data_IF_430744158432
#
_entry.id   IF_430744158432
#
_cell.length_a   1.000
_cell.length_b   1.000
_cell.length_c   1.000
_cell.angle_alpha   90.00
_cell.angle_beta   90.00
_cell.angle_gamma   90.00
#
_symmetry.space_group_name_H-M   'P 1'
#
loop_
_entity.id
_entity.type
_entity.pdbx_description
1 polymer ?
#
# COMPACT_ATOMS: atom_id res chain seq x y z
N UNK A 1 22.33 60.52 37.61
CA UNK A 1 21.32 60.09 36.72
C UNK A 1 21.79 59.45 35.58
N UNK A 2 22.00 58.26 35.26
CA UNK A 2 22.21 57.46 34.02
C UNK A 2 21.55 56.31 33.71
N UNK A 3 20.63 56.15 33.40
CA UNK A 3 20.08 54.58 33.10
C UNK A 3 20.23 54.13 32.29
N UNK A 4 20.74 52.85 32.45
CA UNK A 4 21.54 51.88 31.58
C UNK A 4 20.08 50.68 31.37
N UNK A 5 19.71 50.98 30.00
CA UNK A 5 19.08 50.20 29.36
C UNK A 5 18.93 48.66 29.22
N UNK A 6 18.15 47.51 29.16
CA UNK A 6 18.50 46.30 29.18
C UNK A 6 18.01 46.17 27.59
N UNK A 7 19.30 45.39 27.27
CA UNK A 7 18.81 44.50 25.89
C UNK A 7 17.83 43.65 25.48
N UNK A 8 16.79 44.24 24.65
CA UNK A 8 15.53 43.29 24.33
C UNK A 8 16.20 42.22 24.19
N UNK A 9 15.76 40.78 24.44
CA UNK A 9 15.76 39.90 23.57
C UNK A 9 14.75 39.36 22.40
N UNK A 10 14.72 39.84 21.45
CA UNK A 10 13.72 39.54 20.36
C UNK A 10 13.43 37.83 20.47
N UNK A 11 12.66 37.07 21.07
CA UNK A 11 12.28 36.12 21.30
C UNK A 11 11.63 35.58 19.73
N UNK A 12 12.68 35.20 18.89
CA UNK A 12 12.02 35.04 17.62
C UNK A 12 11.55 33.61 17.96
N UNK A 13 10.34 33.27 18.33
CA UNK A 13 9.85 31.95 17.52
C UNK A 13 10.16 31.28 16.75
N UNK A 14 11.71 30.25 16.52
CA UNK A 14 11.87 29.02 15.30
C UNK A 14 10.94 28.56 15.10
N UNK A 15 10.22 28.78 13.65
CA UNK A 15 8.84 27.99 13.23
C UNK A 15 9.71 26.62 12.84
N UNK A 16 9.75 25.63 13.82
CA UNK A 16 10.15 24.76 13.35
C UNK A 16 9.72 24.49 11.72
N UNK A 17 10.68 24.56 10.83
CA UNK A 17 10.44 23.72 9.46
C UNK A 17 9.72 22.49 9.78
N UNK A 18 8.45 22.66 8.35
CA UNK A 18 7.53 21.68 8.49
C UNK A 18 8.56 20.62 8.77
N UNK A 19 7.99 18.88 9.09
CA UNK A 19 8.66 18.27 9.63
C UNK A 19 8.88 17.20 8.19
N UNK A 20 10.33 16.99 7.91
CA UNK A 20 10.78 16.74 6.87
C UNK A 20 10.23 15.44 6.51
N UNK A 21 9.98 15.16 4.86
CA UNK A 21 9.13 14.01 4.76
C UNK A 21 10.07 12.13 5.23
N UNK A 22 8.96 11.86 5.99
CA UNK A 22 9.95 10.78 6.26
C UNK A 22 10.40 9.45 5.58
N UNK A 23 11.52 9.44 5.29
CA UNK A 23 12.44 8.17 4.10
C UNK A 23 12.38 7.11 4.41
N UNK A 24 12.48 6.69 5.78
CA UNK A 24 12.36 5.63 6.52
C UNK A 24 11.03 4.91 5.31
N UNK A 25 9.67 5.27 5.92
CA UNK A 25 8.39 5.11 5.55
C UNK A 25 8.39 4.88 3.45
N UNK A 26 9.65 6.06 2.95
CA UNK A 26 9.61 5.14 1.88
C UNK A 26 10.90 4.36 1.62
N UNK A 27 11.69 4.23 2.19
CA UNK A 27 11.84 2.90 2.29
C UNK A 27 11.30 1.55 2.11
N UNK A 28 10.77 1.64 3.20
CA UNK A 28 9.45 0.36 3.73
C UNK A 28 8.68 0.04 2.00
N UNK A 29 8.12 1.39 2.35
CA UNK A 29 7.32 0.83 0.86
C UNK A 29 7.69 0.81 -0.35
N UNK A 30 9.30 1.27 -0.93
CA UNK A 30 10.04 0.30 -2.06
C UNK A 30 10.56 -0.91 -1.48
N UNK A 31 10.54 -1.67 -0.40
CA UNK A 31 10.90 -2.63 -0.04
C UNK A 31 9.25 -3.67 -0.18
N UNK A 32 8.25 -2.87 0.38
CA UNK A 32 7.09 -3.43 -0.42
C UNK A 32 6.75 -4.15 -2.00
N UNK A 33 7.11 -2.45 -2.89
CA UNK A 33 7.14 -2.60 -4.00
C UNK A 33 7.86 -3.53 -4.51
N UNK A 34 9.12 -3.99 -4.14
CA UNK A 34 10.25 -4.90 -4.87
C UNK A 34 9.60 -6.20 -4.29
N UNK A 35 9.33 -6.56 -2.99
CA UNK A 35 8.42 -8.17 -2.36
C UNK A 35 7.00 -8.21 -3.71
N UNK A 36 6.31 -7.30 -4.06
CA UNK A 36 5.33 -7.63 -4.60
C UNK A 36 5.53 -8.31 -6.00
N UNK A 37 6.24 -7.46 -6.95
CA UNK A 37 6.80 -7.50 -8.22
C UNK A 37 7.56 -8.97 -8.45
N UNK A 38 8.58 -9.36 -7.29
CA UNK A 38 8.65 -10.67 -7.30
C UNK A 38 8.11 -11.74 -6.95
N UNK A 39 6.99 -11.00 -5.97
CA UNK A 39 5.65 -12.45 -5.48
C UNK A 39 4.67 -12.17 -7.14
N UNK A 40 4.69 -11.46 -7.89
CA UNK A 40 3.87 -11.59 -8.70
C UNK A 40 4.47 -12.04 -10.17
N UNK A 41 5.36 -12.29 -10.27
CA UNK A 41 6.31 -13.61 -11.08
C UNK A 41 5.63 -15.00 -10.81
N UNK A 42 4.91 -15.38 -10.80
CA UNK A 42 4.37 -16.56 -9.91
C UNK A 42 5.26 -17.73 -10.34
N UNK A 43 5.91 -18.28 -10.24
CA UNK A 43 6.50 -19.67 -10.15
C UNK A 43 8.12 -19.81 -10.14
N UNK A 44 8.44 -18.07 -10.27
CA UNK A 44 10.18 -18.16 -9.83
C UNK A 44 10.37 -17.99 -8.91
N UNK A 45 12.34 -18.60 -8.57
CA UNK A 45 13.18 -19.35 -7.76
C UNK A 45 12.97 -18.14 -6.49
N UNK A 46 13.18 -16.78 -6.48
CA UNK A 46 12.94 -15.60 -5.79
C UNK A 46 11.67 -15.40 -5.33
N UNK A 47 10.42 -15.66 -5.18
CA UNK A 47 8.99 -15.35 -4.46
C UNK A 47 9.38 -16.29 -3.23
N UNK A 48 9.94 -17.58 -3.62
CA UNK A 48 10.19 -18.09 -2.00
C UNK A 48 11.20 -17.61 -1.11
N UNK A 49 11.94 -16.80 -1.17
CA UNK A 49 12.80 -15.81 -0.17
C UNK A 49 11.88 -14.32 0.48
N UNK A 50 10.93 -14.63 -0.55
CA UNK A 50 10.28 -13.10 0.15
C UNK A 50 9.70 -13.68 1.43
N UNK A 51 9.21 -12.75 2.35
CA UNK A 51 8.96 -12.41 3.65
C UNK A 51 6.88 -13.37 3.69
N UNK A 52 6.70 -13.25 2.64
CA UNK A 52 5.26 -14.10 2.55
C UNK A 52 5.56 -15.70 2.35
N UNK A 53 6.16 -16.23 2.73
CA UNK A 53 6.90 -17.59 2.96
C UNK A 53 7.28 -17.54 4.40
N UNK A 54 7.62 -17.04 4.96
CA UNK A 54 7.88 -16.80 6.64
C UNK A 54 7.26 -16.23 7.71
N UNK A 55 5.73 -16.30 7.34
CA UNK A 55 4.75 -15.86 7.99
C UNK A 55 3.40 -15.92 7.71
N UNK A 56 2.69 -14.92 8.28
CA UNK A 56 0.92 -15.08 7.81
C UNK A 56 0.52 -13.72 6.95
N UNK A 57 1.42 -12.82 6.55
CA UNK A 57 1.55 -11.53 6.38
C UNK A 57 2.27 -11.15 4.93
N UNK A 58 2.06 -10.77 4.17
CA UNK A 58 2.90 -10.37 2.64
C UNK A 58 2.89 -8.91 2.41
N UNK A 59 3.45 -8.72 1.84
CA UNK A 59 3.79 -7.11 1.26
C UNK A 59 2.09 -5.99 1.17
N UNK A 60 1.04 -7.12 0.94
CA UNK A 60 0.02 -6.25 0.48
C UNK A 60 -0.56 -5.62 2.05
N UNK A 61 -0.48 -6.08 2.90
CA UNK A 61 -0.79 -5.62 3.91
C UNK A 61 0.20 -4.55 4.74
N UNK A 62 1.75 -4.63 4.66
CA UNK A 62 2.59 -3.55 4.79
C UNK A 62 2.12 -2.31 4.14
N UNK A 63 1.96 -3.09 2.94
CA UNK A 63 1.55 -1.66 1.67
C UNK A 63 0.37 -1.10 2.45
N UNK A 64 -0.52 -1.13 2.84
CA UNK A 64 -2.18 -0.80 3.07
C UNK A 64 -1.88 0.03 4.60
N UNK A 65 -1.13 -0.76 5.50
CA UNK A 65 -0.69 -0.07 7.26
C UNK A 65 -0.06 1.10 6.65
N UNK A 66 1.12 1.38 5.75
CA UNK A 66 1.90 2.30 5.53
C UNK A 66 1.20 3.40 4.95
N UNK A 67 -0.05 3.18 3.88
CA UNK A 67 -0.87 4.03 2.89
C UNK A 67 -2.11 4.65 3.99
N UNK A 68 -2.40 3.71 5.15
CA UNK A 68 -3.23 4.67 6.42
C UNK A 68 -2.09 5.79 6.98
N UNK A 69 -0.80 5.36 6.94
CA UNK A 69 -0.08 6.05 7.99
C UNK A 69 0.19 7.07 7.06
N UNK A 70 0.59 7.16 5.87
CA UNK A 70 1.14 8.06 4.35
C UNK A 70 0.25 9.26 4.56
N UNK A 71 -1.60 8.83 4.23
CA UNK A 71 -2.55 9.57 4.27
C UNK A 71 -2.74 10.29 5.48
N UNK A 72 -2.43 9.97 6.61
CA UNK A 72 -2.82 10.93 8.30
C UNK A 72 -1.28 11.71 7.70
N UNK A 73 0.03 11.67 7.66
CA UNK A 73 0.81 12.33 7.96
C UNK A 73 0.58 13.40 6.82
N UNK A 74 -0.25 13.17 5.51
CA UNK A 74 -0.15 14.15 4.52
C UNK A 74 -1.35 14.74 4.68
N UNK A 75 -2.15 14.62 5.06
CA UNK A 75 -3.18 15.47 5.16
C UNK A 75 -4.01 15.88 6.57
N UNK A 76 -4.06 15.27 7.57
CA UNK A 76 -4.36 15.26 9.23
C UNK A 76 -3.76 16.86 9.61
N UNK A 77 -3.13 17.43 9.65
CA UNK A 77 -3.03 18.41 10.45
C UNK A 77 -3.40 19.49 9.59
N UNK A 78 -3.67 19.59 8.04
CA UNK A 78 -4.47 20.23 6.94
C UNK A 78 -6.06 20.14 7.43
N UNK A 79 -6.11 19.26 7.09
CA UNK A 79 -7.72 19.25 7.33
C UNK A 79 -8.35 19.67 9.08
N UNK A 80 -7.81 19.78 9.97
CA UNK A 80 -7.87 20.09 11.47
C UNK A 80 -7.72 21.75 11.60
N UNK A 81 -6.85 22.64 10.45
CA UNK A 81 -6.64 23.87 11.05
C UNK A 81 -8.02 24.75 10.86
N UNK A 82 -8.29 24.75 9.69
CA UNK A 82 -9.29 25.59 9.07
C UNK A 82 -10.99 24.87 8.37
N UNK A 83 -12.09 25.43 8.63
CA UNK A 83 -13.24 24.58 8.00
C UNK A 83 -13.23 24.68 6.47
N UNK A 84 -12.96 25.85 5.67
CA UNK A 84 -12.70 25.76 4.41
C UNK A 84 -11.66 25.32 4.19
N UNK A 85 -10.54 24.92 4.79
CA UNK A 85 -9.35 23.66 4.20
C UNK A 85 -9.99 22.48 4.00
N UNK A 86 -10.83 22.05 4.82
CA UNK A 86 -11.58 20.39 4.93
C UNK A 86 -11.99 20.01 3.55
N UNK A 87 -12.82 21.11 3.01
CA UNK A 87 -13.72 20.79 1.88
C UNK A 87 -12.13 20.54 0.58
N UNK A 88 -11.53 21.75 0.64
CA UNK A 88 -10.32 20.95 -0.47
C UNK A 88 -9.28 20.16 -0.08
N UNK A 89 -9.00 19.49 1.15
CA UNK A 89 -8.80 18.54 1.40
C UNK A 89 -9.26 17.44 0.72
N UNK A 90 -10.87 17.35 1.05
CA UNK A 90 -11.60 16.37 0.87
C UNK A 90 -11.53 15.68 -0.47
N UNK A 91 -11.48 17.10 -1.45
CA UNK A 91 -11.91 17.27 -3.10
C UNK A 91 -10.18 16.49 -3.38
N UNK A 92 -9.30 17.36 -3.18
CA UNK A 92 -8.10 17.00 -2.98
C UNK A 92 -7.85 15.08 -3.66
N UNK A 93 -8.57 14.68 -1.98
CA UNK A 93 -8.32 12.61 -1.72
C UNK A 93 -9.09 12.61 -2.54
N UNK A 94 -10.52 13.09 -3.00
CA UNK A 94 -11.28 12.27 -3.59
C UNK A 94 -10.50 12.31 -5.03
N UNK A 95 -9.84 13.50 -5.71
CA UNK A 95 -9.36 13.29 -7.16
C UNK A 95 -7.92 12.22 -7.49
N UNK A 96 -7.54 11.81 -6.14
CA UNK A 96 -6.46 10.68 -5.82
C UNK A 96 -6.96 9.42 -5.87
N UNK A 97 -8.51 9.57 -5.30
CA UNK A 97 -9.45 8.41 -5.67
C UNK A 97 -9.53 8.18 -7.05
N UNK A 98 -10.21 8.95 -7.56
CA UNK A 98 -10.30 8.83 -8.89
C UNK A 98 -9.38 8.46 -9.39
N UNK A 99 -7.99 9.16 -9.44
CA UNK A 99 -6.21 8.33 -10.02
C UNK A 99 -6.55 7.27 -9.77
N UNK A 100 -6.62 6.70 -8.57
CA UNK A 100 -6.36 5.38 -8.60
C UNK A 100 -7.72 4.57 -9.41
N UNK A 101 -8.79 4.55 -9.59
CA UNK A 101 -9.48 4.16 -10.09
C UNK A 101 -9.28 4.03 -11.59
N UNK A 102 -8.99 5.07 -12.32
CA UNK A 102 -8.37 5.41 -13.88
C UNK A 102 -7.28 4.44 -13.84
N UNK A 103 -6.29 4.46 -13.33
CA UNK A 103 -4.96 3.67 -12.74
C UNK A 103 -5.60 2.43 -13.18
N UNK A 104 -6.55 1.69 -12.26
CA UNK A 104 -7.27 0.38 -12.31
C UNK A 104 -7.61 -0.06 -13.52
N UNK A 105 -8.70 0.88 -14.48
CA UNK A 105 -8.77 0.63 -15.89
C UNK A 105 -8.31 0.34 -16.69
N UNK A 106 -6.69 1.57 -16.32
CA UNK A 106 -6.23 1.09 -17.73
C UNK A 106 -4.93 0.29 -17.52
N UNK A 107 -4.54 -0.71 -16.38
CA UNK A 107 -3.96 -1.66 -15.79
C UNK A 107 -4.91 -2.51 -16.20
N UNK A 108 -5.62 -2.57 -16.11
CA UNK A 108 -6.61 -4.11 -16.52
C UNK A 108 -6.85 -4.13 -17.99
N UNK A 109 -6.94 -2.66 -18.69
CA UNK A 109 -6.92 -2.41 -20.37
C UNK A 109 -5.50 -3.52 -20.43
N UNK A 110 -4.54 -2.67 -19.81
CA UNK A 110 -2.89 -3.13 -20.48
C UNK A 110 -2.38 -4.48 -19.81
N UNK A 111 -3.29 -5.44 -18.78
CA UNK A 111 -2.67 -6.17 -18.47
C UNK A 111 -3.55 -7.96 -19.62
N UNK A 112 -4.77 -6.85 -19.78
CA UNK A 112 -5.62 -7.98 -21.09
C UNK A 112 -4.40 -8.17 -22.43
N UNK A 113 -4.14 -6.63 -22.82
CA UNK A 113 -3.35 -6.68 -23.83
C UNK A 113 -2.12 -7.52 -24.01
N UNK A 114 -1.68 -7.78 -22.84
CA UNK A 114 -0.15 -8.55 -22.64
C UNK A 114 -0.85 -9.75 -22.92
N UNK A 115 -1.44 -10.50 -22.10
CA UNK A 115 -2.19 -11.96 -22.41
C UNK A 115 -2.27 -12.14 -23.63
N UNK A 116 -3.08 -11.09 -23.89
CA UNK A 116 -3.85 -11.18 -26.08
C UNK A 116 -2.50 -11.60 -26.41
N UNK A 117 -1.36 -10.79 -26.39
CA UNK A 117 -0.62 -10.34 -27.12
C UNK A 117 -0.03 -12.25 -27.31
N UNK A 118 0.22 -12.70 -26.10
CA UNK A 118 0.95 -14.02 -25.70
C UNK A 118 0.13 -15.06 -26.42
N UNK A 119 -1.11 -15.07 -26.24
CA UNK A 119 -2.24 -15.97 -26.96
C UNK A 119 -1.84 -15.61 -28.68
N UNK A 120 -1.90 -14.55 -28.86
CA UNK A 120 -2.12 -14.55 -30.71
C UNK A 120 -0.37 -15.01 -30.89
N UNK A 121 0.20 -14.66 -30.18
CA UNK A 121 1.97 -15.38 -30.50
C UNK A 121 1.64 -17.15 -30.02
N UNK A 122 0.89 -17.81 -29.19
CA UNK A 122 1.32 -19.36 -29.43
C UNK A 122 -0.04 -19.84 -30.07
N UNK A 123 -1.22 -19.47 -29.92
CA UNK A 123 -2.38 -19.92 -30.58
C UNK A 123 -3.00 -20.50 -29.19
N UNK A 124 -2.53 -20.43 -27.98
CA UNK A 124 -3.29 -21.13 -26.49
C UNK A 124 -4.05 -20.20 -25.98
N UNK A 125 -5.49 -20.24 -25.93
CA UNK A 125 -6.53 -19.63 -24.99
C UNK A 125 -6.17 -19.21 -23.82
N UNK A 126 -6.02 -20.83 -23.41
CA UNK A 126 -6.04 -20.94 -21.65
C UNK A 126 -5.20 -19.78 -21.00
N UNK A 127 -4.26 -18.81 -21.75
CA UNK A 127 -3.06 -18.35 -21.09
C UNK A 127 -4.46 -17.29 -20.36
N UNK A 128 -5.35 -16.90 -20.65
CA UNK A 128 -6.18 -15.68 -20.53
C UNK A 128 -6.76 -16.88 -18.67
N UNK A 129 -6.96 -17.85 -18.66
CA UNK A 129 -7.23 -18.82 -17.15
C UNK A 129 -6.19 -18.15 -16.15
N UNK A 130 -4.85 -17.91 -16.57
CA UNK A 130 -3.81 -18.26 -15.78
C UNK A 130 -4.27 -17.09 -14.56
N UNK A 131 -4.37 -15.21 -15.67
CA UNK A 131 -4.58 -14.15 -14.62
C UNK A 131 -6.61 -14.09 -14.37
N UNK A 132 -7.54 -14.96 -14.29
CA UNK A 132 -8.99 -14.76 -14.51
C UNK A 132 -8.95 -14.16 -15.54
N UNK A 133 -8.50 -14.00 -16.44
CA UNK A 133 -8.80 -12.46 -17.90
C UNK A 133 -10.48 -13.56 -18.89
N UNK A 134 -10.59 -14.96 -18.97
CA UNK A 134 -11.33 -15.74 -19.37
C UNK A 134 -12.61 -15.23 -19.36
N UNK A 135 -13.21 -14.56 -18.39
CA UNK A 135 -14.41 -13.77 -19.02
C UNK A 135 -14.70 -12.24 -19.59
N UNK A 136 -13.83 -11.71 -20.38
CA UNK A 136 -13.58 -11.12 -21.17
C UNK A 136 -14.18 -11.24 -22.05
N UNK A 137 -13.38 -12.61 -22.35
CA UNK A 137 -13.61 -13.31 -23.60
C UNK A 137 -15.04 -14.19 -23.86
N UNK A 138 -15.77 -14.61 -22.72
CA UNK A 138 -16.67 -15.49 -22.68
C UNK A 138 -18.09 -14.78 -22.44
N UNK A 139 -18.28 -13.32 -21.78
CA UNK A 139 -18.86 -12.79 -21.71
C UNK A 139 -18.85 -11.06 -21.49
N UNK A 140 -17.89 -10.63 -22.71
CA UNK A 140 -17.50 -9.13 -22.65
C UNK A 140 -17.89 -8.33 -22.23
N UNK A 141 -19.93 -8.14 -22.09
CA UNK A 141 -20.59 -7.07 -22.12
C UNK A 141 -20.04 -6.83 -20.64
N UNK A 142 -20.74 -7.77 -19.85
CA UNK A 142 -20.82 -8.49 -18.45
C UNK A 142 -19.44 -8.28 -17.93
N UNK A 143 -18.52 -8.53 -18.62
CA UNK A 143 -17.08 -8.07 -17.96
C UNK A 143 -16.59 -6.96 -17.77
N UNK A 144 -16.90 -6.19 -18.89
CA UNK A 144 -16.98 -4.77 -19.11
C UNK A 144 -17.79 -4.22 -17.99
N UNK A 145 -19.19 -4.08 -17.76
CA UNK A 145 -19.48 -3.18 -16.98
C UNK A 145 -19.21 -3.96 -15.02
N UNK A 146 -18.88 -5.40 -15.30
CA UNK A 146 -18.10 -5.56 -13.74
C UNK A 146 -16.72 -5.00 -13.50
N UNK A 147 -15.87 -4.69 -14.33
CA UNK A 147 -14.58 -4.13 -14.61
C UNK A 147 -14.81 -2.58 -13.95
N UNK A 148 -15.91 -2.02 -14.95
CA UNK A 148 -16.11 -0.67 -14.36
C UNK A 148 -16.69 -0.68 -13.24
N UNK A 149 -17.58 -0.96 -12.41
CA UNK A 149 -18.35 -1.28 -11.40
C UNK A 149 -17.19 -1.96 -10.28
N UNK A 150 -15.73 -2.21 -10.39
CA UNK A 150 -14.80 -3.14 -9.68
C UNK A 150 -15.53 -4.23 -9.16
N UNK A 151 -16.32 -4.78 -9.51
CA UNK A 151 -16.87 -6.00 -8.90
C UNK A 151 -16.08 -7.32 -10.06
N UNK A 152 -15.68 -7.22 -11.01
CA UNK A 152 -14.30 -7.95 -12.10
C UNK A 152 -12.97 -7.27 -11.36
N UNK A 153 -12.48 -8.18 -10.88
CA UNK A 153 -11.23 -7.82 -10.64
C UNK A 153 -10.42 -9.05 -10.95
N UNK A 154 -8.86 -8.80 -11.87
CA UNK A 154 -8.74 -10.38 -12.25
C UNK A 154 -7.58 -10.17 -11.63
N UNK A 155 -6.88 -11.54 -11.41
CA UNK A 155 -5.63 -11.63 -10.41
C UNK A 155 -4.27 -10.51 -10.75
N UNK A 156 -3.71 -10.12 -9.68
CA UNK A 156 -2.88 -9.32 -9.37
C UNK A 156 -3.34 -7.68 -9.40
N UNK A 157 -4.59 -7.42 -9.83
CA UNK A 157 -5.33 -5.97 -10.09
C UNK A 157 -6.00 -5.93 -9.06
N UNK A 158 -6.71 -6.70 -8.13
CA UNK A 158 -7.29 -6.58 -7.34
C UNK A 158 -6.95 -5.33 -5.70
N UNK A 159 -5.67 -5.30 -5.82
CA UNK A 159 -5.36 -4.12 -4.74
C UNK A 159 -5.64 -3.02 -4.96
N UNK A 160 -5.85 -2.96 -6.35
CA UNK A 160 -6.40 -0.96 -7.16
C UNK A 160 -7.44 -0.67 -6.63
N UNK A 161 -8.72 -1.57 -6.64
CA UNK A 161 -9.83 -1.48 -6.43
C UNK A 161 -10.18 -1.37 -4.85
N UNK A 162 -9.13 -1.92 -3.58
CA UNK A 162 -9.17 -1.69 -2.56
C UNK A 162 -8.63 -0.68 -2.00
N UNK A 163 -7.68 -0.26 -2.76
CA UNK A 163 -6.89 1.30 -2.33
C UNK A 163 -7.66 2.18 -2.71
N UNK A 164 -8.36 2.37 -4.17
CA UNK A 164 -9.38 3.34 -4.03
C UNK A 164 -10.51 3.44 -3.04
N UNK A 165 -11.12 2.65 -2.73
CA UNK A 165 -12.21 2.21 -1.81
C UNK A 165 -11.62 3.18 -0.26
N UNK A 166 -10.25 2.70 -0.08
CA UNK A 166 -9.83 2.68 1.33
C UNK A 166 -9.51 4.75 1.09
N UNK A 167 -9.17 5.04 0.19
CA UNK A 167 -8.35 6.54 -0.37
C UNK A 167 -9.87 7.04 -0.32
N UNK A 168 -11.25 7.05 -0.57
CA UNK A 168 -12.46 7.32 -0.85
C UNK A 168 -12.94 7.95 0.55
N UNK A 169 -12.95 6.51 1.05
CA UNK A 169 -13.13 6.52 2.54
C UNK A 169 -12.30 7.47 3.39
N UNK A 170 -11.08 7.88 2.81
CA UNK A 170 -10.35 9.01 4.33
C UNK A 170 -10.88 10.36 4.63
N UNK A 171 -11.91 10.63 3.60
CA UNK A 171 -12.09 12.07 4.02
C UNK A 171 -13.00 11.95 5.28
N UNK A 172 -14.17 10.71 5.42
CA UNK A 172 -14.66 10.28 6.95
C UNK A 172 -13.48 9.90 7.81
N UNK A 173 -12.51 9.00 7.89
CA UNK A 173 -11.66 9.08 8.56
C UNK A 173 -10.91 10.22 9.09
N UNK A 174 -10.73 11.22 8.26
CA UNK A 174 -10.22 12.42 8.33
C UNK A 174 -11.36 13.24 9.45
N UNK A 175 -12.13 13.36 9.28
CA UNK A 175 -13.61 13.82 10.02
C UNK A 175 -13.50 13.26 10.93
N UNK A 176 -13.81 12.08 11.42
CA UNK A 176 -13.85 11.37 12.49
C UNK A 176 -12.57 11.16 13.94
N UNK A 177 -11.94 11.48 12.99
CA UNK A 177 -9.93 11.79 13.73
C UNK A 177 -10.09 13.38 14.28
N UNK A 178 -10.99 14.17 13.65
CA UNK A 178 -10.75 15.36 14.60
C UNK A 178 -11.98 15.65 15.53
N UNK A 179 -12.36 14.11 15.38
CA UNK A 179 -13.21 13.97 16.86
C UNK A 179 -13.09 13.74 17.81
N UNK A 180 -12.41 12.16 17.58
CA UNK A 180 -11.86 11.28 18.56
C UNK A 180 -10.99 9.84 17.30
N UNK A 181 -9.81 9.88 17.73
CA UNK A 181 -8.75 8.49 17.03
C UNK A 181 -9.53 7.18 17.85
N UNK A 182 -9.77 7.44 19.02
CA UNK A 182 -10.48 6.38 19.40
C UNK A 182 -11.48 5.66 19.15
N UNK A 183 -12.28 6.54 18.78
CA UNK A 183 -14.16 6.42 18.27
C UNK A 183 -13.55 6.10 17.15
N UNK A 184 -12.78 6.65 16.14
CA UNK A 184 -12.55 5.88 14.74
C UNK A 184 -11.72 4.96 14.61
N UNK A 185 -11.31 4.21 15.46
CA UNK A 185 -10.65 2.85 15.95
C UNK A 185 -11.70 1.90 15.93
N UNK A 186 -12.93 2.59 17.03
CA UNK A 186 -13.73 1.31 17.96
C UNK A 186 -14.75 1.27 16.43
N UNK A 187 -15.42 2.29 15.72
CA UNK A 187 -16.18 2.58 14.58
C UNK A 187 -15.36 1.42 13.45
N UNK A 188 -14.59 1.58 13.26
CA UNK A 188 -13.83 0.71 12.10
C UNK A 188 -13.83 -1.38 12.57
N UNK A 189 -12.89 -1.18 13.80
CA UNK A 189 -12.75 -2.28 14.32
C UNK A 189 -14.52 -3.23 14.34
N UNK A 190 -15.30 -2.63 14.81
CA UNK A 190 -16.53 -3.24 14.87
C UNK A 190 -17.02 -3.37 13.14
N UNK A 191 -17.17 -2.44 12.50
CA UNK A 191 -17.02 -3.34 11.08
C UNK A 191 -16.36 -4.66 10.27
N UNK A 192 -15.00 -3.89 11.12
CA UNK A 192 -14.33 -5.11 10.91
C UNK A 192 -14.55 -6.95 11.31
N UNK A 193 -14.72 -7.09 12.57
CA UNK A 193 -15.58 -8.05 12.96
C UNK A 193 -16.81 -8.66 12.60
N UNK A 194 -17.69 -6.95 12.57
CA UNK A 194 -18.95 -7.59 11.90
C UNK A 194 -18.45 -8.55 10.77
N UNK A 195 -17.91 -7.83 9.67
CA UNK A 195 -17.37 -8.64 8.18
C UNK A 195 -16.73 -9.83 8.36
N UNK A 196 -15.95 -9.90 9.19
CA UNK A 196 -15.22 -11.50 9.45
C UNK A 196 -15.94 -12.15 9.96
N UNK A 197 -16.89 -11.65 11.03
CA UNK A 197 -18.18 -12.79 11.37
C UNK A 197 -19.08 -13.12 10.70
N UNK A 198 -19.61 -12.40 10.33
CA UNK A 198 -20.99 -12.57 9.33
C UNK A 198 -20.70 -12.66 7.65
N UNK A 199 -19.05 -12.63 7.22
CA UNK A 199 -18.73 -13.09 6.06
C UNK A 199 -19.63 -12.12 5.04
N UNK A 200 -19.73 -11.02 5.28
CA UNK A 200 -19.81 -9.64 4.68
C UNK A 200 -18.94 -9.41 3.66
N UNK A 201 -19.35 -9.30 2.34
CA UNK A 201 -18.14 -9.11 1.37
C UNK A 201 -19.41 -8.14 0.09
N UNK A 202 -18.30 -7.32 -0.53
CA UNK A 202 -18.75 -6.97 -1.84
C UNK A 202 -19.19 -7.83 -2.94
N UNK A 203 -19.84 -7.87 -3.64
CA UNK A 203 -20.29 -8.85 -4.65
C UNK A 203 -19.05 -8.60 -5.84
N UNK A 204 -18.88 -10.05 -5.97
CA UNK A 204 -17.73 -9.90 -7.10
C UNK A 204 -17.96 -10.57 -8.42
N UNK A 205 -17.56 -10.86 -9.68
CA UNK A 205 -17.80 -11.64 -10.71
C UNK A 205 -16.84 -11.88 -11.45
N UNK A 206 -16.89 -13.00 -12.01
CA UNK A 206 -17.65 -14.12 -12.10
C UNK A 206 -17.73 -15.09 -10.54
N UNK A 207 -16.98 -15.09 -10.35
CA UNK A 207 -16.49 -15.88 -8.56
C UNK A 207 -17.15 -15.38 -7.64
N UNK A 208 -18.32 -16.46 -6.67
CA UNK A 208 -18.75 -16.53 -5.62
C UNK A 208 -17.56 -15.99 -4.52
N UNK A 209 -18.32 -15.27 -3.08
CA UNK A 209 -17.74 -15.15 -2.28
C UNK A 209 -17.20 -13.82 -2.07
N UNK A 210 -17.50 -12.65 -3.05
CA UNK A 210 -17.38 -11.61 -3.17
C UNK A 210 -15.33 -11.29 -3.39
N UNK A 211 -15.03 -10.04 -3.13
CA UNK A 211 -13.93 -9.14 -3.03
C UNK A 211 -12.76 -9.88 -2.65
N UNK A 212 -11.45 -10.18 -3.28
CA UNK A 212 -10.51 -10.81 -2.18
C UNK A 212 -10.04 -10.13 -1.43
N UNK A 213 -10.01 -8.57 -1.58
CA UNK A 213 -9.40 -8.45 -0.85
C UNK A 213 -10.86 -7.08 -0.32
N UNK A 214 -11.27 -8.00 0.55
CA UNK A 214 -12.91 -7.31 1.46
C UNK A 214 -12.52 -6.14 2.02
N UNK A 215 -13.08 -4.80 1.13
CA UNK A 215 -12.82 -3.16 1.52
C UNK A 215 -13.43 -3.33 3.41
N UNK A 216 -14.10 -3.95 3.39
CA UNK A 216 -14.85 -3.82 5.23
C UNK A 216 -14.06 -4.22 6.25
N UNK A 217 -13.06 -5.57 5.91
CA UNK A 217 -12.10 -5.94 6.48
C UNK A 217 -11.13 -4.94 6.29
N UNK A 218 -10.67 -4.88 5.41
CA UNK A 218 -8.92 -3.98 5.18
C UNK A 218 -9.15 -2.71 5.86
N UNK A 219 -9.88 -2.16 5.36
CA UNK A 219 -10.04 -0.78 5.68
C UNK A 219 -9.58 -0.45 7.32
N UNK A 220 -9.81 -1.82 8.08
CA UNK A 220 -9.34 -1.53 9.84
C UNK A 220 -7.74 -1.52 9.02
N UNK A 221 -7.12 -2.17 9.15
CA UNK A 221 -5.81 -1.92 9.03
C UNK A 221 -4.94 -0.75 8.49
N UNK A 222 -5.64 -0.10 7.74
CA UNK A 222 -5.65 1.07 7.26
C UNK A 222 -5.66 2.12 8.29
N UNK A 223 -6.99 2.30 8.69
CA UNK A 223 -7.33 2.78 9.29
C UNK A 223 -6.56 3.24 10.98
N UNK A 224 -5.73 1.71 11.75
CA UNK A 224 -4.79 1.49 12.30
C UNK A 224 -3.75 2.01 11.57
N UNK A 225 -2.83 1.77 10.41
CA UNK A 225 -1.66 2.93 9.92
C UNK A 225 -2.18 4.63 9.99
N UNK A 226 -3.62 5.07 9.83
CA UNK A 226 -4.15 6.32 9.97
C UNK A 226 -4.08 6.40 11.11
N UNK A 227 -4.39 6.12 11.92
CA UNK A 227 -4.49 6.62 13.59
C UNK A 227 -2.73 6.39 14.20
N UNK A 228 -2.17 5.98 13.91
CA UNK A 228 -0.36 5.94 13.83
C UNK A 228 0.33 7.15 13.01
N UNK A 229 -0.36 7.29 12.01
CA UNK A 229 0.29 8.35 11.64
C UNK A 229 -0.61 10.16 12.35
N UNK A 230 -1.64 10.09 12.39
CA UNK A 230 -1.89 11.14 13.23
C UNK A 230 -1.68 11.23 14.56
N UNK A 231 -0.76 10.47 15.33
CA UNK A 231 -0.90 10.39 16.98
C UNK A 231 1.31 10.47 16.41
N UNK A 232 1.59 10.53 15.42
CA UNK A 232 3.15 11.01 14.97
C UNK A 232 2.62 11.96 14.81
N UNK A 233 2.14 12.86 13.82
CA UNK A 233 2.26 14.20 13.51
C UNK A 233 1.86 15.07 14.72
N UNK A 234 0.48 14.57 15.78
CA UNK A 234 0.62 15.62 17.01
C UNK A 234 1.47 15.18 17.61
N UNK A 235 2.56 14.32 18.27
CA UNK A 235 3.16 14.03 19.72
C UNK A 235 4.80 14.00 19.48
N UNK A 236 4.87 13.65 17.98
CA UNK A 236 6.42 13.51 17.49
C UNK A 236 6.67 11.92 17.19
N UNK A 237 5.71 11.02 18.17
CA UNK A 237 5.92 9.75 17.78
C UNK A 237 5.18 8.85 17.58
N UNK A 238 4.94 7.28 17.40
CA UNK A 238 4.35 6.83 16.91
C UNK A 238 3.94 5.52 18.00
N UNK A 239 4.98 4.52 18.37
CA UNK A 239 4.07 3.40 19.31
C UNK A 239 5.29 3.21 20.32
N UNK A 240 5.22 3.88 21.84
CA UNK A 240 6.71 3.37 22.98
C UNK A 240 6.88 2.11 22.96
N UNK A 241 8.09 1.93 22.80
CA UNK A 241 9.06 0.83 23.06
C UNK A 241 8.63 0.31 24.50
N UNK A 242 7.99 -1.17 24.68
CA UNK A 242 7.61 -2.23 25.54
C UNK A 242 8.24 -2.98 25.52
N UNK A 243 9.68 -3.78 26.31
CA UNK A 243 10.44 -4.97 26.25
C UNK A 243 8.88 -6.41 26.40
N UNK A 244 8.30 -6.25 27.16
CA UNK A 244 7.63 -7.73 27.14
C UNK A 244 6.36 -7.56 26.13
N UNK A 245 6.10 -6.38 25.56
CA UNK A 245 5.30 -6.75 24.01
C UNK A 245 5.72 -6.83 22.94
N UNK A 246 7.52 -6.39 22.93
CA UNK A 246 8.67 -6.65 22.05
C UNK A 246 8.47 -8.18 21.93
N UNK A 247 8.62 -8.68 22.94
CA UNK A 247 9.49 -10.44 23.00
C UNK A 247 8.24 -11.05 22.53
N UNK A 248 6.79 -10.78 23.04
CA UNK A 248 5.47 -11.48 22.74
C UNK A 248 5.24 -10.96 21.44
N UNK A 249 5.57 -9.97 20.75
CA UNK A 249 5.31 -9.68 19.06
C UNK A 249 6.65 -10.49 18.53
N UNK A 250 8.01 -10.85 18.55
CA UNK A 250 8.58 -11.59 18.23
C UNK A 250 8.54 -13.14 18.38
N UNK A 251 8.54 -13.37 19.24
CA UNK A 251 7.79 -14.70 19.77
C UNK A 251 6.23 -15.73 19.16
N UNK A 252 5.48 -14.24 18.77
CA UNK A 252 4.60 -14.69 17.70
C UNK A 252 4.88 -14.51 16.46
N UNK A 253 6.31 -13.55 16.07
CA UNK A 253 6.85 -14.19 14.59
C UNK A 253 7.39 -15.19 14.36
N UNK A 254 8.23 -15.63 15.26
CA UNK A 254 8.72 -17.02 15.04
C UNK A 254 7.46 -18.13 15.06
N UNK A 255 6.53 -17.75 15.70
CA UNK A 255 5.44 -19.21 16.07
C UNK A 255 5.21 -18.93 14.55
N UNK A 256 4.80 -18.06 14.64
CA UNK A 256 4.24 -17.87 12.88
C UNK A 256 4.97 -18.36 11.55
N UNK A 257 6.65 -18.00 11.95
CA UNK A 257 7.50 -18.15 10.69
C UNK A 257 7.55 -20.48 10.84
N UNK A 258 7.33 -20.97 12.00
CA UNK A 258 7.32 -22.20 12.21
C UNK A 258 5.92 -22.62 11.82
N UNK A 259 4.80 -22.28 11.65
CA UNK A 259 3.65 -22.64 11.13
C UNK A 259 3.26 -22.63 9.30
N UNK A 260 4.22 -21.46 9.44
CA UNK A 260 4.02 -21.47 7.85
C UNK A 260 5.13 -22.42 7.36
N UNK A 261 6.47 -22.48 7.44
CA UNK A 261 7.40 -22.91 6.94
C UNK A 261 7.36 -24.80 6.88
N UNK A 262 6.87 -25.05 8.05
CA UNK A 262 6.41 -26.52 8.68
C UNK A 262 5.03 -27.03 8.01
N UNK A 263 3.85 -25.98 7.43
CA UNK A 263 2.63 -26.32 6.66
C UNK A 263 1.82 -26.92 7.89
N UNK A 264 1.81 -25.95 8.79
CA UNK A 264 1.19 -26.35 10.49
C UNK A 264 -0.04 -25.67 10.23
N UNK A 265 -0.77 -24.96 9.58
CA UNK A 265 -1.73 -23.78 9.79
C UNK A 265 -2.74 -24.55 10.15
N UNK A 266 -3.94 -24.49 10.93
CA UNK A 266 -5.19 -25.17 10.83
C UNK A 266 -5.88 -25.05 9.58
N UNK A 267 -6.41 -26.32 9.29
CA UNK A 267 -7.31 -26.43 8.22
C UNK A 267 -8.59 -25.29 8.01
N UNK A 268 -9.13 -24.75 7.45
CA UNK A 268 -10.62 -24.03 7.38
C UNK A 268 -11.19 -25.37 7.28
N UNK A 269 -12.57 -25.28 8.26
CA UNK A 269 -13.69 -26.62 8.63
C UNK A 269 -14.93 -25.57 8.64
N UNK A 270 -15.32 -24.76 7.60
CA UNK A 270 -16.30 -24.32 7.26
C UNK A 270 -17.27 -23.49 8.66
N UNK A 271 -16.18 -23.65 9.78
CA UNK A 271 -16.84 -22.56 10.99
C UNK A 271 -15.75 -21.26 11.13
N UNK A 272 -16.88 -20.79 10.66
CA UNK A 272 -16.69 -18.94 10.46
C UNK A 272 -15.92 -18.34 11.43
N UNK A 273 -16.24 -18.53 12.72
CA UNK A 273 -15.58 -17.82 13.77
C UNK A 273 -14.29 -18.50 13.93
N UNK A 274 -13.90 -19.66 14.06
CA UNK A 274 -12.60 -20.35 14.08
C UNK A 274 -12.20 -19.63 12.55
N UNK A 275 -12.27 -19.96 11.56
CA UNK A 275 -11.65 -19.48 10.46
C UNK A 275 -10.90 -18.04 10.83
N UNK A 276 -11.99 -16.86 10.92
CA UNK A 276 -11.59 -15.37 11.80
C UNK A 276 -10.88 -15.50 12.41
N UNK A 277 -10.79 -16.15 13.54
CA UNK A 277 -10.03 -16.59 14.97
C UNK A 277 -8.57 -17.39 14.69
N UNK A 278 -8.44 -18.08 13.90
CA UNK A 278 -7.39 -19.50 14.31
C UNK A 278 -7.12 -19.76 12.57
N UNK A 279 -7.45 -19.11 11.65
CA UNK A 279 -7.30 -19.83 10.19
C UNK A 279 -6.05 -18.49 9.52
N UNK A 280 -4.90 -17.97 9.10
CA UNK A 280 -4.43 -17.22 8.35
C UNK A 280 -5.17 -16.26 7.18
N UNK A 281 -6.48 -16.59 7.23
CA UNK A 281 -7.23 -15.75 5.72
C UNK A 281 -6.78 -14.77 5.17
N UNK A 282 -6.49 -14.44 4.32
CA UNK A 282 -5.99 -13.32 3.69
C UNK A 282 -7.83 -12.14 3.35
N UNK A 283 -8.71 -12.77 2.67
CA UNK A 283 -9.84 -12.08 2.24
C UNK A 283 -10.10 -11.49 3.46
N UNK A 284 -10.90 -11.75 4.64
CA UNK A 284 -11.33 -11.11 5.74
C UNK A 284 -10.16 -10.47 6.72
N UNK A 285 -8.99 -10.48 5.91
CA UNK A 285 -7.96 -9.89 6.98
C UNK A 285 -8.23 -10.51 8.30
N UNK A 286 -7.94 -12.17 8.25
CA UNK A 286 -8.40 -12.70 9.55
C UNK A 286 -7.30 -11.95 11.12
N UNK A 287 -7.89 -12.78 12.33
CA UNK A 287 -6.91 -12.29 13.47
C UNK A 287 -5.29 -12.16 12.90
N UNK A 288 -4.90 -13.94 12.75
CA UNK A 288 -4.05 -14.17 13.06
C UNK A 288 -3.11 -12.90 11.98
N UNK A 289 -3.41 -13.33 10.86
CA UNK A 289 -2.34 -12.17 9.70
C UNK A 289 -2.70 -10.92 10.20
N UNK A 290 -3.77 -10.04 10.90
CA UNK A 290 -3.67 -8.91 10.92
C UNK A 290 -2.81 -8.11 12.23
N UNK A 291 -2.44 -9.36 13.62
CA UNK A 291 -1.95 -9.37 14.66
C UNK A 291 -0.33 -9.85 13.59
N UNK A 292 -0.26 -10.72 12.81
CA UNK A 292 1.08 -10.97 12.60
C UNK A 292 1.91 -9.37 11.46
N UNK A 293 1.52 -8.57 10.72
CA UNK A 293 1.64 -7.60 10.26
C UNK A 293 1.68 -6.57 11.51
N UNK A 294 0.89 -6.28 12.56
CA UNK A 294 1.42 -5.43 13.50
C UNK A 294 2.43 -6.04 14.22
N UNK A 295 2.78 -7.49 14.21
CA UNK A 295 3.71 -7.69 15.35
C UNK A 295 5.14 -7.26 14.38
N UNK A 296 5.19 -7.89 12.70
CA UNK A 296 6.06 -7.26 12.42
C UNK A 296 6.55 -5.95 12.40
N UNK A 297 5.35 -4.70 12.21
CA UNK A 297 5.85 -3.26 12.19
C UNK A 297 6.24 -2.71 13.45
N UNK A 298 6.10 -3.35 14.21
CA UNK A 298 6.33 -3.19 16.32
C UNK A 298 7.84 -3.72 16.07
N UNK A 299 8.06 -4.93 15.49
CA UNK A 299 9.36 -5.49 16.13
C UNK A 299 10.45 -4.75 14.78
N UNK A 300 9.81 -4.44 13.76
CA UNK A 300 10.79 -3.22 12.88
C UNK A 300 11.20 -1.97 13.36
N UNK A 301 10.21 -1.37 13.96
CA UNK A 301 10.59 -0.35 14.15
C UNK A 301 10.97 -0.07 15.40
N UNK A 302 11.03 -1.33 15.90
CA UNK A 302 12.02 -1.21 17.48
C UNK A 302 13.30 -1.84 17.07
N UNK A 303 13.81 -2.41 15.82
CA UNK A 303 15.17 -3.06 15.44
C UNK A 303 15.66 -2.18 14.51
N UNK A 304 17.25 -2.46 15.14
CA UNK A 304 18.16 -1.67 13.87
C UNK A 304 18.00 -1.40 12.47
N UNK A 305 16.80 -2.38 11.99
CA UNK A 305 16.59 -2.05 10.45
C UNK A 305 15.71 -0.75 10.41
N UNK A 306 15.10 -0.12 11.37
CA UNK A 306 14.58 1.12 11.11
C UNK A 306 15.77 2.43 11.35
N UNK A 307 16.85 1.81 12.50
CA UNK A 307 17.69 2.96 12.15
C UNK A 307 18.54 3.08 10.83
N UNK A 308 18.65 1.99 10.24
CA UNK A 308 19.39 1.34 8.76
C UNK A 308 18.52 2.00 7.92
N UNK A 309 17.22 2.32 7.88
CA UNK A 309 16.55 2.76 7.00
C UNK A 309 15.82 4.45 7.02
N UNK A 310 15.86 4.78 8.26
CA UNK A 310 16.30 6.31 8.34
C UNK A 310 17.50 7.28 8.26
N UNK A 311 18.51 5.93 7.97
CA UNK A 311 20.00 6.48 7.54
C UNK A 311 20.30 6.40 6.38
N UNK A 312 19.02 5.98 5.27
CA UNK A 312 19.08 5.86 3.91
C UNK A 312 18.80 7.46 3.01
N UNK A 313 19.41 7.50 2.48
CA UNK A 313 19.22 9.35 2.15
C UNK A 313 17.87 8.85 1.16
N UNK A 314 17.12 10.03 0.58
CA UNK A 314 16.05 10.21 0.04
C UNK A 314 16.57 10.17 -1.49
N UNK A 315 17.06 10.13 -2.19
CA UNK A 315 17.74 9.39 -3.31
C UNK A 315 18.55 7.86 -3.57
N UNK A 316 17.94 7.00 -2.04
CA UNK A 316 18.49 5.47 -1.99
C UNK A 316 17.28 4.86 -3.25
N UNK A 317 17.89 3.68 -3.61
CA UNK A 317 17.03 3.42 -4.73
C UNK A 317 15.49 2.96 -3.84
N UNK A 318 15.57 2.20 -3.02
CA UNK A 318 14.29 2.34 -1.82
C UNK A 318 13.50 3.12 -1.85
N UNK A 319 14.22 4.46 -1.12
CA UNK A 319 13.20 5.70 -1.13
C UNK A 319 12.75 5.84 -2.38
N UNK A 320 13.63 6.12 -3.24
CA UNK A 320 12.95 6.61 -4.77
C UNK A 320 11.47 5.65 -5.06
N UNK A 321 12.05 4.56 -5.06
CA UNK A 321 10.68 3.61 -5.09
C UNK A 321 9.31 3.24 -4.50
N UNK A 322 9.45 3.59 -2.99
CA UNK A 322 7.99 4.21 -2.27
C UNK A 322 7.81 5.65 -2.54
N UNK A 323 8.79 6.67 -2.80
CA UNK A 323 7.99 7.91 -3.11
C UNK A 323 7.31 7.76 -4.07
N UNK A 324 7.44 7.46 -5.33
CA UNK A 324 6.78 7.36 -6.50
C UNK A 324 6.12 5.31 -7.06
N UNK A 325 5.36 5.58 -5.44
CA UNK A 325 5.01 3.83 -5.73
C UNK A 325 3.72 3.53 -6.41
N UNK A 326 2.85 4.55 -6.78
CA UNK A 326 1.55 4.10 -8.00
C UNK A 326 2.66 4.12 -9.00
N UNK A 327 3.25 4.64 -9.86
CA UNK A 327 4.32 4.49 -11.08
C UNK A 327 4.87 3.27 -11.23
N UNK A 328 5.30 2.85 -10.02
CA UNK A 328 6.37 1.82 -9.77
C UNK A 328 5.76 0.75 -9.87
N UNK A 329 4.89 1.15 -9.03
CA UNK A 329 3.74 -0.11 -9.04
C UNK A 329 3.20 -0.84 -10.24
N UNK A 330 2.60 0.40 -10.90
CA UNK A 330 2.04 0.08 -12.53
C UNK A 330 3.28 -0.50 -13.19
N UNK A 331 4.21 -0.09 -13.64
CA UNK A 331 5.65 -0.75 -14.29
C UNK A 331 5.53 -1.88 -14.13
N UNK A 332 5.60 -2.52 -12.67
CA UNK A 332 6.05 -3.71 -11.82
C UNK A 332 5.19 -4.79 -12.37
N UNK A 333 3.53 -4.24 -12.17
CA UNK A 333 2.34 -5.27 -12.57
C UNK A 333 2.62 -5.75 -13.98
N UNK A 334 2.89 -4.86 -15.23
CA UNK A 334 2.59 -4.96 -16.27
C UNK A 334 4.08 -5.75 -16.70
N UNK A 335 5.12 -5.98 -15.97
CA UNK A 335 6.65 -6.41 -16.11
C UNK A 335 5.97 -7.67 -15.88
N UNK A 336 5.36 -8.03 -14.48
CA UNK A 336 4.74 -9.01 -13.63
C UNK A 336 4.31 -10.11 -14.59
N UNK A 337 3.22 -9.57 -15.09
CA UNK A 337 2.29 -10.04 -15.82
C UNK A 337 3.01 -10.87 -17.16
N UNK A 338 3.79 -9.53 -17.99
CA UNK A 338 4.65 -10.16 -18.84
C UNK A 338 5.32 -11.66 -18.35
N UNK A 339 6.37 -11.46 -17.10
CA UNK A 339 7.47 -12.69 -16.66
C UNK A 339 6.34 -13.64 -17.25
N UNK A 340 5.34 -13.76 -16.07
CA UNK A 340 4.34 -14.91 -15.91
C UNK A 340 3.94 -15.25 -17.59
N UNK A 341 3.57 -14.58 -18.74
CA UNK A 341 3.24 -15.04 -19.67
C UNK A 341 4.69 -15.91 -19.90
N UNK A 342 5.64 -15.04 -20.35
CA UNK A 342 6.85 -15.81 -20.78
C UNK A 342 7.53 -17.16 -19.90
N UNK A 343 6.94 -17.06 -18.75
CA UNK A 343 7.33 -18.20 -18.63
C UNK A 343 6.17 -19.48 -18.81
N UNK A 344 4.84 -19.09 -18.89
CA UNK A 344 3.91 -19.93 -19.35
C UNK A 344 4.03 -20.44 -20.84
N UNK A 345 4.65 -19.76 -21.80
CA UNK A 345 5.12 -20.00 -22.98
C UNK A 345 6.88 -20.65 -23.06
N UNK A 346 7.12 -21.62 -21.85
CA UNK A 346 8.89 -21.83 -22.38
C UNK A 346 9.69 -21.44 -21.61
N UNK A 347 9.58 -20.05 -21.00
CA UNK A 347 10.85 -19.20 -20.89
C UNK A 347 10.62 -19.31 -19.24
N UNK A 348 11.49 -20.30 -18.55
CA UNK A 348 12.12 -21.05 -17.35
C UNK A 348 13.04 -21.33 -16.98
N UNK A 349 13.52 -21.69 -15.62
CA UNK A 349 14.69 -21.93 -15.20
C UNK A 349 15.06 -20.54 -14.14
N UNK A 350 15.76 -21.01 -13.22
CA UNK A 350 16.59 -20.28 -12.16
C UNK A 350 17.46 -18.97 -12.87
N UNK A 351 18.30 -19.20 -13.85
CA UNK A 351 19.02 -17.89 -14.74
C UNK A 351 18.18 -17.26 -15.27
N UNK A 352 16.77 -17.30 -16.13
CA UNK A 352 15.82 -16.99 -16.52
C UNK A 352 15.60 -15.84 -15.23
N UNK A 353 14.76 -16.39 -14.53
CA UNK A 353 14.32 -15.71 -13.20
C UNK A 353 14.96 -15.10 -12.06
N UNK A 354 16.31 -14.78 -12.08
CA UNK A 354 17.07 -14.30 -11.67
C UNK A 354 17.57 -13.01 -12.70
N UNK A 355 17.67 -13.30 -13.94
CA UNK A 355 17.85 -12.16 -14.89
C UNK A 355 16.31 -11.07 -14.90
N UNK A 356 15.31 -11.92 -15.12
CA UNK A 356 14.11 -11.06 -15.54
C UNK A 356 13.44 -10.70 -14.05
N UNK A 357 13.68 -10.98 -13.10
CA UNK A 357 13.48 -10.25 -11.87
C UNK A 357 14.34 -9.39 -11.67
N UNK A 358 15.96 -9.63 -11.72
CA UNK A 358 16.71 -8.35 -11.32
C UNK A 358 16.61 -7.12 -13.00
N UNK A 359 16.17 -7.59 -14.23
CA UNK A 359 15.75 -6.41 -14.98
C UNK A 359 14.53 -5.57 -14.46
N UNK A 360 13.60 -6.48 -14.14
CA UNK A 360 12.37 -5.67 -13.44
C UNK A 360 12.10 -4.76 -12.65
N UNK A 361 13.17 -5.40 -11.64
CA UNK A 361 13.71 -4.36 -10.34
C UNK A 361 14.74 -3.01 -10.76
N UNK A 362 15.47 -3.44 -12.06
CA UNK A 362 15.93 -2.22 -12.31
C UNK A 362 15.16 -0.83 -13.33
N UNK A 363 13.96 -1.41 -14.00
CA UNK A 363 13.03 -0.89 -14.88
C UNK A 363 11.69 -0.39 -13.74
N UNK A 364 11.85 -0.73 -12.36
CA UNK A 364 11.16 0.15 -11.81
C UNK A 364 11.72 1.09 -10.84
N UNK A 365 13.16 0.80 -10.80
CA UNK A 365 14.07 1.61 -10.14
C UNK A 365 13.91 2.87 -11.53
N UNK A 366 14.10 3.02 -12.80
CA UNK A 366 14.49 3.79 -13.90
C UNK A 366 13.36 4.50 -13.86
N UNK A 367 12.00 4.45 -13.79
CA UNK A 367 11.08 4.91 -13.58
C UNK A 367 10.79 5.85 -12.45
N UNK A 368 11.22 5.34 -11.57
CA UNK A 368 11.40 5.94 -10.15
C UNK A 368 12.38 6.67 -9.91
N UNK A 369 13.50 6.35 -11.00
CA UNK A 369 14.29 8.05 -11.29
C UNK A 369 14.29 8.80 -11.85
N UNK A 370 13.41 8.02 -13.33
CA UNK A 370 13.21 9.67 -14.10
C UNK A 370 11.85 10.31 -13.68
N UNK A 371 11.27 10.26 -13.07
CA UNK A 371 10.15 10.88 -12.05
C UNK A 371 11.00 11.59 -11.13
N UNK A 372 11.76 11.27 -10.59
CA UNK A 372 12.62 12.09 -9.19
C UNK A 372 13.23 13.29 -10.09
N UNK A 373 13.92 13.08 -11.67
CA UNK A 373 14.32 14.13 -12.22
C UNK A 373 13.29 14.99 -12.42
N UNK A 374 12.04 14.68 -13.38
CA UNK A 374 11.33 15.20 -13.27
C UNK A 374 10.78 16.30 -12.66
N UNK A 375 10.34 15.89 -11.41
CA UNK A 375 10.11 16.76 -10.23
C UNK A 375 11.40 17.45 -9.95
N UNK A 376 12.51 17.18 -9.98
CA UNK A 376 13.45 18.17 -9.84
C UNK A 376 13.70 19.03 -10.70
N UNK A 377 13.07 19.06 -12.24
CA UNK A 377 13.57 20.00 -13.03
C UNK A 377 11.77 20.93 -13.35
N UNK A 378 11.17 20.58 -12.91
CA UNK A 378 10.07 21.14 -12.66
C UNK A 378 9.71 21.98 -10.97
N UNK A 379 10.60 21.50 -10.32
CA UNK A 379 10.78 22.91 -8.87
C UNK A 379 11.80 23.96 -9.64
N UNK A 380 12.89 23.48 -10.17
CA UNK A 380 13.63 24.30 -10.79
C UNK A 380 13.09 25.54 -11.54
N UNK A 381 12.63 24.85 -12.70
CA UNK A 381 11.66 25.68 -13.56
C UNK A 381 10.39 26.49 -12.84
N UNK A 382 9.77 25.70 -11.53
CA UNK A 382 8.78 26.91 -10.93
C UNK A 382 9.79 28.34 -10.33
N UNK A 383 11.03 27.73 -9.74
CA UNK A 383 11.99 28.58 -8.91
C UNK A 383 12.65 29.82 -10.17
N UNK A 384 12.76 29.75 -11.06
CA UNK A 384 13.20 30.42 -12.16
C UNK A 384 12.25 31.48 -12.72
N UNK A 385 11.01 31.10 -12.71
CA UNK A 385 9.76 31.69 -13.08
C UNK A 385 9.84 33.41 -12.62
N UNK A 386 9.55 34.08 -13.41
CA UNK A 386 9.88 35.62 -12.94
C UNK A 386 8.24 35.68 -12.27
N UNK A 387 8.25 36.33 -10.81
CA UNK A 387 6.99 36.49 -9.60
C UNK A 387 5.94 37.61 -10.89
N UNK A 388 4.60 37.17 -10.22
CA UNK A 388 3.45 37.91 -11.14
C UNK A 388 4.19 39.42 -10.91
N UNK A 389 3.98 39.80 -12.00
CA UNK A 389 4.39 41.63 -12.36
C UNK A 389 3.47 42.04 -11.37
N UNK A 390 3.74 42.56 -10.50
CA UNK A 390 2.79 43.72 -9.47
C UNK A 390 2.63 44.55 -10.59
N UNK A 391 1.71 44.90 -11.56
CA UNK A 391 1.09 45.83 -12.25
C UNK A 391 0.79 46.85 -11.03
N UNK A 392 1.44 48.23 -11.03
CA UNK A 392 1.11 49.68 -10.70
C UNK A 392 -0.84 49.09 -11.01
N UNK A 393 -1.47 49.26 -10.49
CA UNK A 393 -2.29 50.11 -10.34
C UNK A 393 -3.81 49.91 -9.66
#
# INVERSE_FOLDING_TARGET
MSSTAAPTAAGGTARLAPPGRDTALDVWRGFALASIFINHVSGNVLEGWTHKNFGFSDAAELFVLFAGYAAACAYSGRYKSHSAERFNVSLRVMSRAAGLYTTHLAMLVLGSAVFAWAVLRTGDAELFNVVALDPLIADPIQSLVSAVTLSYQPGYLNILPLYFVLIAILPLLLWLGTRSLSLTLVLSAALYTAAGLTRTNLPSYPMEGGWFFNPLSWQFLFTIGFALGCKRERTGFTIPYHRPAWLLALGFLIVSMVVTVFHLAPVAEDVVLRDFLLVPEKQYLSVPRLLHVLALAYVVVHSPLQAWAEARPANSPLAMMGRHSLPVFCTGLVLSMTGVTLRQTGHDGVGFDILYVALGIGAQLLAAWLLTLAEKRRGRAAAVAPGPAVLPF
#
